data_IF_977345831764
#
_entry.id   IF_977345831764
#
_cell.length_a   1.000
_cell.length_b   1.000
_cell.length_c   1.000
_cell.angle_alpha   90.00
_cell.angle_beta   90.00
_cell.angle_gamma   90.00
#
_symmetry.space_group_name_H-M   'P 1'
#
loop_
_entity.id
_entity.type
_entity.pdbx_description
1 polymer ?
#
# COMPACT_ATOMS: atom_id res chain seq x y z
N UNK A 1 -7.45 -8.28 -10.62
CA UNK A 1 -6.28 -7.42 -11.71
C UNK A 1 -5.23 -8.49 -11.88
N UNK A 2 -4.55 -8.66 -13.19
CA UNK A 2 -3.57 -9.65 -13.44
C UNK A 2 -2.91 -8.86 -13.69
N UNK A 3 -1.85 -8.55 -12.12
CA UNK A 3 -0.68 -6.98 -12.19
C UNK A 3 0.54 -7.80 -12.24
N UNK A 4 0.96 -7.31 -13.40
CA UNK A 4 2.37 -7.59 -13.94
C UNK A 4 3.41 -7.48 -12.86
N UNK A 5 5.11 -7.86 -13.35
CA UNK A 5 5.85 -7.58 -12.45
C UNK A 5 6.34 -5.83 -12.49
N UNK A 6 6.28 -5.25 -13.55
CA UNK A 6 6.44 -4.16 -13.77
C UNK A 6 5.36 -3.02 -12.76
N UNK A 7 4.12 -3.48 -12.67
CA UNK A 7 3.26 -3.03 -12.02
C UNK A 7 3.41 -3.05 -10.34
N UNK A 8 3.81 -3.74 -9.86
CA UNK A 8 4.02 -4.10 -8.72
C UNK A 8 5.85 -3.36 -8.26
N UNK A 9 6.93 -2.97 -9.48
CA UNK A 9 7.73 -1.97 -9.42
C UNK A 9 7.39 -1.06 -9.12
N UNK A 10 6.34 -0.31 -10.10
CA UNK A 10 5.85 0.99 -10.36
C UNK A 10 5.64 1.34 -8.86
N UNK A 11 4.48 0.51 -8.25
CA UNK A 11 3.65 0.97 -6.58
C UNK A 11 4.69 1.10 -5.92
N UNK A 12 6.11 0.06 -5.91
CA UNK A 12 7.17 0.07 -4.45
C UNK A 12 8.02 1.62 -5.22
N UNK A 13 8.10 2.16 -6.11
CA UNK A 13 8.84 3.47 -6.45
C UNK A 13 7.97 4.32 -5.81
N UNK A 14 6.52 4.43 -6.24
CA UNK A 14 5.82 5.40 -5.86
C UNK A 14 5.85 5.35 -4.37
N UNK A 15 5.73 4.48 -3.35
CA UNK A 15 5.71 4.33 -2.38
C UNK A 15 7.05 4.57 -1.58
N UNK A 16 8.23 4.33 -1.88
CA UNK A 16 9.15 4.81 -1.74
C UNK A 16 9.62 6.42 -1.76
N UNK A 17 8.91 6.98 -2.88
CA UNK A 17 8.63 8.25 -2.99
C UNK A 17 7.94 8.74 -2.25
N UNK A 18 6.78 8.29 -1.81
CA UNK A 18 6.04 9.01 -0.68
C UNK A 18 6.92 8.72 0.77
N UNK A 19 7.60 7.97 0.98
CA UNK A 19 8.35 7.78 2.55
C UNK A 19 9.59 8.89 2.33
N UNK A 20 10.16 8.85 1.26
CA UNK A 20 11.12 9.73 0.74
C UNK A 20 10.55 11.27 0.95
N UNK A 21 9.08 11.57 1.34
CA UNK A 21 8.62 13.29 1.27
C UNK A 21 8.24 13.45 2.50
N UNK A 22 8.32 12.63 3.68
CA UNK A 22 7.81 12.67 4.31
C UNK A 22 9.52 12.92 5.78
N UNK A 23 10.28 12.73 5.17
CA UNK A 23 11.98 13.41 5.15
C UNK A 23 12.31 14.33 5.12
N UNK A 24 11.54 15.36 4.37
CA UNK A 24 11.73 16.56 3.80
C UNK A 24 10.50 17.51 4.59
N UNK A 25 10.66 18.88 5.56
CA UNK A 25 10.17 19.14 5.84
C UNK A 25 9.01 20.21 5.41
N UNK A 26 7.57 20.19 5.67
CA UNK A 26 6.95 21.28 4.31
C UNK A 26 6.29 20.36 3.54
N UNK A 27 6.74 18.89 3.11
CA UNK A 27 5.93 18.00 2.04
C UNK A 27 5.15 16.92 2.80
N UNK A 28 4.09 16.33 2.58
CA UNK A 28 3.13 15.54 2.88
C UNK A 28 3.39 14.47 2.10
N UNK A 29 3.54 13.04 2.66
CA UNK A 29 3.78 11.83 1.78
C UNK A 29 2.64 11.58 1.41
N UNK A 30 1.60 11.85 1.98
CA UNK A 30 -0.06 11.62 1.64
C UNK A 30 -0.41 12.45 0.26
N UNK A 31 0.18 13.49 0.13
CA UNK A 31 -0.36 14.30 -1.26
C UNK A 31 0.61 13.78 -2.24
N UNK A 32 1.72 13.22 -1.99
CA UNK A 32 2.67 12.50 -3.09
C UNK A 32 1.98 11.54 -3.42
N UNK A 33 1.18 10.30 -2.25
CA UNK A 33 -0.02 9.36 -2.94
C UNK A 33 -0.51 9.52 -3.39
N UNK A 34 -1.37 10.95 -3.40
CA UNK A 34 -2.38 11.14 -4.30
C UNK A 34 -2.04 11.81 -5.59
N UNK A 35 -1.18 12.32 -5.64
CA UNK A 35 -0.38 12.75 -7.28
C UNK A 35 -0.22 11.86 -8.25
N UNK A 36 0.55 10.52 -7.56
CA UNK A 36 1.16 9.75 -7.84
C UNK A 36 0.06 8.25 -7.84
N UNK A 37 -1.31 8.79 -7.40
CA UNK A 37 -2.54 7.65 -8.16
C UNK A 37 -2.12 6.42 -7.26
N UNK A 38 -1.71 6.44 -6.16
CA UNK A 38 -1.76 5.08 -5.78
C UNK A 38 -2.69 5.67 -4.36
N UNK A 39 -2.99 6.92 -3.82
CA UNK A 39 -3.50 6.87 -2.86
C UNK A 39 -4.70 6.17 -2.37
N UNK A 40 -5.90 6.15 -3.23
CA UNK A 40 -7.39 5.09 -3.49
C UNK A 40 -6.64 3.81 -3.14
N UNK A 41 -6.05 3.65 -3.64
CA UNK A 41 -5.67 1.57 -3.84
C UNK A 41 -4.63 1.46 -2.21
N UNK A 42 -3.85 2.28 -1.83
CA UNK A 42 -3.17 2.63 -0.54
C UNK A 42 -4.21 2.64 0.92
N UNK A 43 -5.54 3.29 0.41
CA UNK A 43 -6.45 3.45 1.72
C UNK A 43 -7.45 2.34 1.18
N UNK A 44 -7.50 1.49 0.37
CA UNK A 44 -8.31 0.52 0.62
C UNK A 44 -7.85 -0.69 0.96
N UNK A 45 -6.25 -0.94 0.74
CA UNK A 45 -5.57 -1.88 1.32
C UNK A 45 -5.39 -1.66 2.90
N UNK A 46 -5.48 -0.90 3.52
CA UNK A 46 -4.94 -0.17 4.89
C UNK A 46 -6.40 -0.41 5.63
N UNK A 47 -7.65 -0.05 4.88
CA UNK A 47 -9.05 -0.25 5.20
C UNK A 47 -9.27 -1.83 5.16
N UNK A 48 -8.63 -2.56 4.32
CA UNK A 48 -9.06 -4.14 4.40
C UNK A 48 -8.17 -4.58 5.35
N UNK A 49 -7.28 -4.23 6.39
CA UNK A 49 -6.21 -4.85 7.25
C UNK A 49 -7.45 -4.26 8.77
N UNK A 50 -8.39 -5.46 8.73
CA UNK A 50 -9.45 -5.35 10.13
C UNK A 50 -9.38 -6.72 11.04
N UNK A 51 -10.09 -6.80 11.96
CA UNK A 51 -9.97 -7.85 12.96
C UNK A 51 -10.61 -9.18 12.33
N UNK A 52 -11.27 -8.84 10.54
CA UNK A 52 -11.72 -10.05 10.08
C UNK A 52 -10.79 -10.82 9.26
N UNK A 53 -9.87 -9.58 8.85
CA UNK A 53 -8.33 -9.97 8.28
C UNK A 53 -7.70 -10.95 9.53
N UNK A 54 -7.40 -10.44 10.40
CA UNK A 54 -7.16 -11.02 11.70
C UNK A 54 -7.21 -12.85 12.28
N UNK A 55 -8.58 -12.69 12.00
CA UNK A 55 -9.51 -13.87 12.63
C UNK A 55 -9.32 -14.77 11.25
N UNK A 56 -9.29 -14.67 9.72
CA UNK A 56 -8.98 -15.50 8.92
C UNK A 56 -7.56 -15.98 9.24
N UNK A 57 -6.54 -15.08 9.05
CA UNK A 57 -4.68 -15.57 9.75
C UNK A 57 -4.78 -16.20 10.41
N UNK A 58 -5.65 -16.16 11.38
CA UNK A 58 -5.49 -16.92 12.80
C UNK A 58 -6.42 -18.40 12.66
N UNK A 59 -7.19 -18.65 12.03
CA UNK A 59 -8.14 -19.92 12.02
C UNK A 59 -7.71 -20.15 10.61
N UNK A 60 -7.23 -20.15 9.42
CA UNK A 60 -6.76 -20.56 8.57
C UNK A 60 -5.55 -20.99 8.13
N UNK A 61 -4.58 -20.24 9.18
CA UNK A 61 -2.89 -19.92 8.93
C UNK A 61 -2.72 -19.07 7.79
N UNK A 62 -1.23 -18.65 7.61
CA UNK A 62 -0.64 -18.60 6.43
C UNK A 62 -1.02 -19.81 5.23
N UNK A 63 -2.08 -19.72 4.54
CA UNK A 63 -2.82 -21.06 3.88
C UNK A 63 -1.21 -20.86 2.82
N UNK A 64 -0.18 -21.37 2.36
CA UNK A 64 0.97 -21.45 1.43
C UNK A 64 0.65 -21.46 -0.11
N UNK A 65 0.43 -19.63 -0.57
CA UNK A 65 0.26 -19.77 -1.82
C UNK A 65 0.55 -20.73 -3.05
#
# INVERSE_FOLDING_TARGET
MNRNLKDYLFITLKGIAMGAADVVPGVSGGTIAFISGIYEELLETISNFNIQALKVLTKEGVKPF
#
